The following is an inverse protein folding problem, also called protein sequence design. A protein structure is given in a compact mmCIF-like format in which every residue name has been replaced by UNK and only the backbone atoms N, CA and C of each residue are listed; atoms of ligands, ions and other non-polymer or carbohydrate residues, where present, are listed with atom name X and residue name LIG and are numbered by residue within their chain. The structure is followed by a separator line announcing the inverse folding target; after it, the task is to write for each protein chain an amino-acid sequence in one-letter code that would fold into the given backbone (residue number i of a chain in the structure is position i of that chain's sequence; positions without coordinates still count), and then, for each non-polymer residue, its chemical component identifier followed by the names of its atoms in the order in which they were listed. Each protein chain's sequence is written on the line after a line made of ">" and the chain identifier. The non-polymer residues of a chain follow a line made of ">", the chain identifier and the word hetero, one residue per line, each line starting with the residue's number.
data_IF_476927406604
#
_entry.id   IF_476927406604
#
_cell.length_a   1.000
_cell.length_b   1.000
_cell.length_c   1.000
_cell.angle_alpha   90.00
_cell.angle_beta   90.00
_cell.angle_gamma   90.00
#
_symmetry.space_group_name_H-M   'P 1'
#
loop_
_entity.id
_entity.type
_entity.pdbx_description
1 polymer ?
#
# COMPACT_ATOMS: atom_id res chain seq x y z
N UNK A 1 -36.98 57.58 -6.59
CA UNK A 1 -36.86 56.63 -4.79
C UNK A 1 -36.38 55.15 -5.49
N UNK A 2 -35.59 55.07 -4.97
CA UNK A 2 -34.72 53.82 -4.35
C UNK A 2 -35.36 52.73 -4.07
N UNK A 3 -34.74 51.44 -4.73
CA UNK A 3 -33.44 51.37 -4.63
C UNK A 3 -32.88 50.16 -5.26
N UNK A 4 -31.53 49.93 -4.54
CA UNK A 4 -30.53 48.60 -5.52
C UNK A 4 -30.74 47.33 -5.01
N UNK A 5 -30.11 46.47 -6.08
CA UNK A 5 -30.01 45.32 -5.76
C UNK A 5 -28.72 45.14 -6.31
N UNK A 6 -27.82 44.61 -5.34
CA UNK A 6 -26.76 44.29 -5.82
C UNK A 6 -26.29 42.70 -6.40
N UNK A 7 -26.26 42.54 -7.16
CA UNK A 7 -25.91 41.10 -8.48
C UNK A 7 -24.78 40.71 -7.60
N UNK A 8 -24.22 40.48 -6.65
CA UNK A 8 -23.07 39.49 -6.58
C UNK A 8 -22.88 38.48 -7.60
N UNK A 9 -21.54 38.25 -8.45
CA UNK A 9 -21.16 38.05 -9.17
C UNK A 9 -20.28 36.22 -8.79
N UNK A 10 -20.64 35.13 -8.26
CA UNK A 10 -19.76 34.28 -8.15
C UNK A 10 -18.37 34.08 -9.43
N UNK A 11 -17.36 34.38 -9.04
CA UNK A 11 -16.40 33.90 -10.41
C UNK A 11 -15.75 32.14 -9.45
N UNK A 12 -15.95 31.32 -10.57
CA UNK A 12 -15.33 30.20 -9.97
C UNK A 12 -13.82 30.32 -10.92
N UNK A 13 -12.53 30.15 -10.63
CA UNK A 13 -11.53 29.65 -11.44
C UNK A 13 -11.98 28.47 -11.92
N UNK A 14 -11.93 28.18 -12.76
CA UNK A 14 -11.86 27.04 -14.16
C UNK A 14 -9.88 26.79 -14.15
N UNK A 15 -9.73 25.61 -13.62
CA UNK A 15 -8.12 25.41 -13.96
C UNK A 15 -8.01 24.86 -14.92
N UNK A 16 -7.40 24.68 -16.13
CA UNK A 16 -7.35 24.64 -17.54
C UNK A 16 -6.26 23.26 -17.22
N UNK A 17 -6.75 22.41 -18.23
CA UNK A 17 -5.75 21.32 -18.46
C UNK A 17 -4.65 21.44 -19.49
N UNK A 18 -3.61 20.63 -19.29
CA UNK A 18 -2.66 20.22 -20.48
C UNK A 18 -0.88 20.80 -20.52
N UNK A 19 -0.34 19.73 -20.17
CA UNK A 19 1.09 19.97 -20.51
C UNK A 19 2.51 19.19 -20.16
N UNK A 20 2.80 18.07 -21.18
CA UNK A 20 3.69 17.10 -20.99
C UNK A 20 5.10 18.08 -20.40
N UNK A 21 5.93 17.47 -19.68
CA UNK A 21 7.48 17.41 -20.17
C UNK A 21 8.33 16.27 -19.21
N UNK A 22 8.97 15.24 -19.98
CA UNK A 22 9.66 14.89 -19.99
C UNK A 22 11.41 14.98 -19.92
N UNK A 23 11.78 14.88 -18.50
CA UNK A 23 13.25 14.69 -18.76
C UNK A 23 13.67 13.73 -17.94
N UNK A 24 14.17 12.71 -19.12
CA UNK A 24 15.84 11.95 -18.81
C UNK A 24 16.75 12.64 -17.81
N UNK A 25 17.29 11.84 -17.39
CA UNK A 25 18.99 12.23 -17.26
C UNK A 25 19.69 10.62 -16.87
N UNK A 26 20.06 10.54 -17.86
CA UNK A 26 21.58 9.34 -18.13
C UNK A 26 22.52 9.10 -16.72
N UNK A 27 23.13 7.76 -16.57
CA UNK A 27 24.54 7.92 -15.94
C UNK A 27 24.82 6.47 -16.78
N UNK A 28 26.29 6.47 -17.15
CA UNK A 28 26.64 5.16 -18.44
C UNK A 28 26.96 4.25 -17.56
N UNK A 29 27.27 3.43 -18.37
CA UNK A 29 28.28 2.15 -18.49
C UNK A 29 29.25 1.83 -17.38
N UNK A 30 29.73 1.05 -16.64
CA UNK A 30 30.64 -0.09 -16.76
C UNK A 30 30.37 -1.45 -16.72
N UNK A 31 30.97 -1.72 -18.14
CA UNK A 31 30.53 -3.74 -18.06
C UNK A 31 32.11 -4.11 -17.67
N UNK A 32 31.68 -5.50 -16.64
CA UNK A 32 32.57 -6.63 -16.60
C UNK A 32 31.84 -7.91 -16.69
N UNK A 33 32.18 -8.55 -17.80
CA UNK A 33 32.03 -9.92 -17.81
C UNK A 33 33.00 -10.90 -16.96
N UNK A 34 32.35 -11.49 -16.39
CA UNK A 34 32.78 -12.80 -15.50
C UNK A 34 31.96 -14.36 -15.95
N UNK A 35 32.51 -15.14 -16.77
CA UNK A 35 31.85 -15.75 -17.45
C UNK A 35 32.64 -17.31 -16.61
N UNK A 36 31.28 -18.24 -16.65
CA UNK A 36 31.37 -19.83 -16.30
C UNK A 36 31.62 -20.10 -14.78
N UNK A 37 31.51 -21.37 -14.20
CA UNK A 37 30.17 -22.09 -14.87
C UNK A 37 29.79 -22.86 -13.63
N UNK A 38 28.99 -23.23 -13.88
CA UNK A 38 27.67 -24.77 -13.14
C UNK A 38 28.67 -25.55 -13.09
N UNK A 39 28.47 -26.05 -11.61
CA UNK A 39 28.69 -27.46 -11.30
C UNK A 39 27.87 -28.69 -11.11
N UNK A 40 27.93 -29.48 -11.72
CA UNK A 40 26.83 -30.51 -11.95
C UNK A 40 26.61 -31.52 -10.30
N UNK A 41 25.34 -31.76 -10.47
CA UNK A 41 24.87 -32.57 -9.54
C UNK A 41 25.06 -34.14 -10.18
N UNK A 42 25.52 -35.24 -9.00
CA UNK A 42 25.58 -36.40 -9.13
C UNK A 42 24.86 -37.15 -9.13
N UNK A 43 24.70 -38.26 -10.36
CA UNK A 43 23.16 -39.19 -10.39
C UNK A 43 23.13 -40.26 -9.29
N UNK A 44 22.11 -40.61 -9.09
CA UNK A 44 21.26 -41.24 -8.04
C UNK A 44 21.44 -42.86 -7.30
N UNK A 45 22.05 -42.96 -6.38
CA UNK A 45 21.75 -44.45 -6.08
C UNK A 45 19.97 -45.06 -6.12
N UNK A 46 20.00 -46.25 -7.34
CA UNK A 46 19.05 -47.35 -6.78
C UNK A 46 18.96 -48.10 -5.88
N UNK A 47 18.74 -48.23 -4.36
CA UNK A 47 18.52 -49.23 -3.16
C UNK A 47 17.16 -49.85 -3.42
N UNK A 48 17.39 -51.05 -3.93
CA UNK A 48 15.99 -52.24 -3.88
C UNK A 48 16.18 -52.39 -2.99
N UNK A 49 15.61 -52.80 -1.72
CA UNK A 49 15.52 -53.57 -0.43
C UNK A 49 13.99 -53.11 0.77
N UNK A 50 13.15 -54.65 -0.10
CA UNK A 50 12.32 -55.25 1.19
C UNK A 50 11.58 -54.63 1.51
N UNK A 51 10.04 -55.02 0.99
CA UNK A 51 8.82 -54.87 1.96
C UNK A 51 8.48 -55.18 3.01
N UNK A 52 8.13 -54.31 3.80
CA UNK A 52 7.14 -54.52 5.33
C UNK A 52 6.06 -53.93 4.86
N UNK A 53 5.07 -54.73 4.98
CA UNK A 53 3.21 -54.53 5.00
C UNK A 53 3.36 -54.30 6.14
N UNK A 54 2.89 -52.77 6.96
CA UNK A 54 2.78 -52.08 7.79
C UNK A 54 0.99 -52.28 7.80
N UNK A 55 0.63 -52.85 8.12
CA UNK A 55 -0.96 -52.94 8.38
C UNK A 55 -1.60 -51.80 9.14
N UNK A 56 -1.79 -50.73 9.10
CA UNK A 56 -2.39 -49.46 9.83
C UNK A 56 -3.59 -49.49 9.11
N UNK A 57 -4.76 -50.18 9.76
CA UNK A 57 -6.35 -49.98 9.74
C UNK A 57 -6.26 -48.58 10.47
N UNK A 58 -6.50 -47.56 9.62
CA UNK A 58 -6.67 -45.80 9.60
C UNK A 58 -8.27 -45.90 9.77
N UNK A 59 -8.73 -45.95 10.51
CA UNK A 59 -10.34 -46.18 10.83
C UNK A 59 -10.54 -44.71 9.87
N UNK A 60 -11.01 -44.31 8.90
CA UNK A 60 -11.27 -43.22 7.85
C UNK A 60 -12.73 -42.40 8.43
N UNK A 61 -12.55 -41.85 9.56
CA UNK A 61 -13.47 -41.14 10.12
C UNK A 61 -13.85 -40.10 8.49
N UNK A 62 -14.91 -40.24 8.25
CA UNK A 62 -14.94 -39.08 6.89
C UNK A 62 -16.40 -38.40 7.70
N UNK A 63 -14.74 -37.58 8.87
CA UNK A 63 -15.68 -36.04 9.02
C UNK A 63 -16.20 -35.46 7.78
N UNK A 64 -16.95 -34.31 7.02
CA UNK A 64 -16.86 -33.39 6.42
C UNK A 64 -16.25 -32.26 6.87
N UNK A 65 -15.60 -31.81 6.08
CA UNK A 65 -15.32 -30.64 6.73
C UNK A 65 -16.22 -29.86 6.66
N UNK A 66 -15.53 -29.05 7.79
CA UNK A 66 -16.50 -27.81 8.41
C UNK A 66 -16.38 -26.69 8.05
N UNK A 67 -17.56 -25.95 7.44
CA UNK A 67 -17.56 -24.75 6.42
C UNK A 67 -16.74 -23.78 6.98
N UNK A 68 -15.68 -24.19 6.13
CA UNK A 68 -14.01 -22.69 6.35
C UNK A 68 -15.05 -21.45 6.35
N UNK A 69 -15.19 -20.82 7.63
CA UNK A 69 -16.30 -19.71 7.06
C UNK A 69 -15.25 -18.46 6.91
N UNK A 70 -15.15 -18.26 5.79
CA UNK A 70 -14.53 -16.87 5.12
C UNK A 70 -14.79 -15.69 5.81
N UNK A 71 -13.57 -14.99 6.05
CA UNK A 71 -13.90 -13.81 6.49
C UNK A 71 -13.96 -12.99 4.99
N UNK A 72 -15.37 -12.15 4.56
CA UNK A 72 -15.50 -10.97 3.47
C UNK A 72 -14.73 -9.69 3.76
N UNK A 73 -13.91 -9.53 2.69
CA UNK A 73 -12.90 -8.27 3.10
C UNK A 73 -12.70 -7.42 2.15
N UNK A 74 -12.89 -6.39 2.45
CA UNK A 74 -12.92 -5.20 1.22
C UNK A 74 -11.80 -4.44 1.18
N UNK A 75 -11.33 -4.48 0.42
CA UNK A 75 -9.56 -2.67 0.37
C UNK A 75 -10.22 -1.52 -0.32
N UNK A 76 -9.99 -0.72 0.49
CA UNK A 76 -10.37 0.59 0.29
C UNK A 76 -8.68 1.74 0.48
N UNK A 77 -8.89 3.06 -0.39
CA UNK A 77 -7.67 4.03 -0.04
C UNK A 77 -6.92 4.21 -1.16
N UNK A 78 -5.42 4.69 -1.10
CA UNK A 78 -4.82 5.00 -2.22
C UNK A 78 -4.12 3.81 -3.00
N UNK A 79 -2.75 4.61 -3.64
CA UNK A 79 -2.14 3.75 -4.33
C UNK A 79 -1.54 2.40 -4.20
N UNK A 80 -1.15 2.36 -2.49
CA UNK A 80 -0.48 1.14 -1.39
C UNK A 80 -1.70 0.52 -1.58
N UNK A 81 -3.10 0.69 -0.97
CA UNK A 81 -3.94 -0.41 -1.31
C UNK A 81 -4.19 -1.08 -2.69
N UNK A 82 -3.99 -0.47 -4.15
CA UNK A 82 -4.49 -0.71 -4.56
C UNK A 82 -3.23 -1.28 -6.15
N UNK A 83 -2.16 -1.30 -5.42
CA UNK A 83 -1.02 -2.58 -5.66
C UNK A 83 -0.17 -1.81 -6.77
N UNK A 84 0.00 -0.68 -6.43
CA UNK A 84 0.90 0.03 -7.35
C UNK A 84 2.30 0.10 -7.41
N UNK A 85 2.76 -0.22 -8.47
CA UNK A 85 4.37 -0.94 -8.55
C UNK A 85 4.54 -2.23 -8.59
N UNK A 86 3.36 -3.09 -8.68
CA UNK A 86 3.35 -4.43 -8.77
C UNK A 86 2.34 -4.79 -10.47
N UNK A 87 2.31 -3.96 -11.33
CA UNK A 87 1.72 -4.64 -12.24
C UNK A 87 2.13 -6.43 -12.81
N UNK A 88 0.89 -6.68 -13.63
CA UNK A 88 -0.10 -6.09 -14.25
C UNK A 88 -1.20 -5.46 -13.67
N UNK A 89 -1.45 -4.47 -14.60
CA UNK A 89 -2.84 -3.90 -13.75
C UNK A 89 -4.27 -4.05 -14.38
N UNK A 90 -5.08 -4.12 -13.80
CA UNK A 90 -6.86 -4.59 -14.22
C UNK A 90 -7.61 -3.34 -14.71
N UNK A 91 -6.86 -1.98 -13.54
CA UNK A 91 -7.21 -0.96 -14.11
C UNK A 91 -5.96 0.22 -13.73
N UNK A 92 -6.04 0.74 -15.40
CA UNK A 92 -4.27 1.69 -15.26
C UNK A 92 -4.72 2.61 -15.03
N UNK A 93 -6.35 3.27 -14.59
CA UNK A 93 -6.24 4.48 -14.12
C UNK A 93 -6.40 5.14 -12.77
N UNK A 94 -6.67 3.45 -12.01
CA UNK A 94 -6.49 3.76 -10.27
C UNK A 94 -5.08 3.06 -9.77
N UNK A 95 -4.48 1.99 -11.05
CA UNK A 95 -3.60 1.17 -10.97
C UNK A 95 -3.74 0.19 -10.13
N UNK A 96 -4.83 -0.36 -9.80
CA UNK A 96 -5.17 -1.82 -9.31
C UNK A 96 -4.74 -3.02 -9.85
N UNK A 97 -3.21 -3.76 -8.96
CA UNK A 97 -2.67 -4.72 -9.44
C UNK A 97 -3.83 -5.79 -9.82
N UNK A 98 -3.63 -6.82 -10.57
CA UNK A 98 -4.15 -8.17 -11.20
C UNK A 98 -4.07 -8.99 -9.94
N UNK A 99 -2.93 -9.19 -9.66
CA UNK A 99 -2.23 -10.30 -8.88
C UNK A 99 -1.34 -9.65 -7.84
N UNK A 100 -0.54 -9.03 -7.47
CA UNK A 100 0.23 -8.61 -6.67
C UNK A 100 0.12 -7.10 -5.65
N UNK A 101 -1.27 -7.26 -5.07
CA UNK A 101 -1.36 -5.97 -4.45
C UNK A 101 -1.35 -6.99 -2.95
N UNK A 102 -1.18 -6.06 -1.80
CA UNK A 102 -1.26 -6.79 -0.09
C UNK A 102 -2.77 -7.50 -0.30
N UNK A 103 -4.10 -6.74 -0.81
CA UNK A 103 -5.34 -7.62 -0.46
C UNK A 103 -5.63 -8.72 -1.40
N UNK A 104 -4.90 -8.30 -2.42
CA UNK A 104 -4.96 -9.98 -2.98
C UNK A 104 -4.06 -10.96 -2.53
N UNK A 105 -2.88 -10.76 -1.84
CA UNK A 105 -2.03 -11.89 -0.72
C UNK A 105 -3.07 -12.75 -0.04
N UNK A 106 -4.00 -11.03 0.64
CA UNK A 106 -4.35 -11.88 1.31
C UNK A 106 -5.42 -12.80 0.79
N UNK A 107 -6.18 -12.40 0.22
CA UNK A 107 -7.26 -13.52 -0.37
C UNK A 107 -6.60 -15.00 -1.06
N UNK A 108 -5.38 -15.05 -1.60
CA UNK A 108 -4.40 -16.28 -2.17
C UNK A 108 -4.07 -16.89 -1.24
N UNK A 109 -3.22 -16.13 -0.51
CA UNK A 109 -2.25 -16.97 0.38
C UNK A 109 -2.88 -17.60 1.94
N UNK A 110 -4.25 -16.97 2.40
CA UNK A 110 -5.08 -17.09 3.52
C UNK A 110 -6.36 -17.64 3.02
N UNK A 111 -6.58 -18.92 3.22
CA UNK A 111 -8.00 -19.85 2.82
C UNK A 111 -9.06 -19.23 3.58
N UNK A 112 -8.36 -18.38 4.38
CA UNK A 112 -9.71 -18.03 5.48
C UNK A 112 -10.37 -16.26 5.11
N UNK A 113 -9.65 -15.78 4.18
CA UNK A 113 -9.87 -14.64 3.50
C UNK A 113 -10.49 -14.61 2.18
N UNK A 114 -11.59 -13.77 2.31
CA UNK A 114 -12.33 -13.53 0.42
C UNK A 114 -12.42 -12.40 0.18
N UNK A 115 -11.71 -12.07 -1.19
CA UNK A 115 -11.59 -10.22 -0.81
C UNK A 115 -12.68 -10.49 -1.96
N UNK A 116 -13.53 -9.63 -1.54
CA UNK A 116 -15.01 -9.21 -2.67
C UNK A 116 -14.46 -7.81 -3.37
N UNK A 117 -13.57 -7.25 -3.19
CA UNK A 117 -13.24 -5.74 -4.08
C UNK A 117 -12.41 -5.19 -3.58
N UNK A 118 -11.54 -4.82 -4.44
CA UNK A 118 -10.44 -3.82 -4.33
C UNK A 118 -10.88 -2.69 -4.90
N UNK A 119 -11.35 -1.48 -3.93
CA UNK A 119 -12.11 -0.13 -4.97
C UNK A 119 -10.49 0.96 -4.20
N UNK A 120 -9.85 0.82 -3.78
CA UNK A 120 -8.87 1.53 -3.73
C UNK A 120 -8.02 2.07 -5.00
N UNK A 121 -7.66 3.37 -4.91
CA UNK A 121 -7.21 3.77 -6.57
C UNK A 121 -5.36 4.61 -6.16
N UNK A 122 -5.23 5.02 -6.82
CA UNK A 122 -3.84 5.67 -7.01
C UNK A 122 -4.37 7.26 -6.83
N UNK A 123 -3.55 7.76 -6.01
CA UNK A 123 -3.87 9.03 -6.17
C UNK A 123 -5.17 9.79 -5.33
N UNK A 124 -5.70 8.46 -4.52
CA UNK A 124 -7.16 9.00 -3.76
C UNK A 124 -6.69 9.86 -1.86
N UNK A 125 -7.28 10.27 -1.73
CA UNK A 125 -7.41 11.13 -0.40
C UNK A 125 -8.15 10.06 0.42
N UNK A 126 -8.09 10.87 1.53
CA UNK A 126 -9.35 10.62 2.43
C UNK A 126 -10.94 11.61 2.20
N UNK A 127 -11.11 12.23 1.47
CA UNK A 127 -11.66 12.89 0.45
C UNK A 127 -12.57 11.70 -0.55
N UNK A 128 -11.66 10.88 -0.94
CA UNK A 128 -12.52 10.05 -2.04
C UNK A 128 -13.19 8.81 -1.59
N UNK A 129 -12.40 8.51 -0.01
CA UNK A 129 -13.33 7.35 0.18
C UNK A 129 -14.95 6.96 0.34
N UNK A 130 -15.78 7.94 0.85
CA UNK A 130 -16.99 7.92 0.25
C UNK A 130 -17.32 7.44 -0.96
N UNK A 131 -17.22 8.17 -2.04
CA UNK A 131 -16.79 7.80 -3.25
C UNK A 131 -16.76 6.05 -3.87
N UNK A 132 -15.83 5.76 -2.92
CA UNK A 132 -15.04 4.39 -3.20
C UNK A 132 -16.12 3.44 -2.38
N UNK A 133 -16.85 3.48 -1.01
CA UNK A 133 -17.86 3.44 -0.27
C UNK A 133 -19.21 3.55 -1.53
N UNK A 134 -19.37 3.87 -2.25
CA UNK A 134 -20.51 3.82 -2.77
C UNK A 134 -20.24 3.34 -4.41
N UNK A 135 -19.30 3.28 -4.49
CA UNK A 135 -18.40 2.36 -5.84
C UNK A 135 -18.64 0.57 -5.71
N UNK A 136 -19.03 0.34 -4.18
CA UNK A 136 -18.59 -1.19 -4.02
C UNK A 136 -19.84 -1.74 -5.10
N UNK A 137 -19.26 -2.74 -5.35
CA UNK A 137 -20.37 -3.97 -6.29
C UNK A 137 -21.55 -4.27 -5.54
N UNK A 138 -22.86 -4.21 -6.48
CA UNK A 138 -24.53 -4.54 -5.68
C UNK A 138 -23.99 -5.93 -5.42
N UNK A 139 -23.18 -6.94 -5.15
CA UNK A 139 -22.81 -7.86 -4.99
C UNK A 139 -22.12 -7.99 -3.89
N UNK A 140 -21.35 -6.66 -3.24
CA UNK A 140 -20.82 -6.82 -1.61
C UNK A 140 -22.18 -5.94 -0.51
N UNK A 141 -22.47 -7.45 0.32
CA UNK A 141 -23.60 -6.79 1.33
C UNK A 141 -22.31 -5.92 2.72
N UNK A 142 -22.62 -4.80 2.83
CA UNK A 142 -21.59 -4.53 3.66
C UNK A 142 -22.22 -4.78 5.33
N UNK A 143 -23.20 -5.41 5.33
CA UNK A 143 -23.62 -5.97 6.61
C UNK A 143 -23.05 -7.54 6.90
N UNK A 144 -22.23 -8.05 6.10
CA UNK A 144 -21.33 -9.47 6.11
C UNK A 144 -19.96 -9.19 5.94
N UNK A 145 -19.99 -7.71 5.70
CA UNK A 145 -18.09 -7.59 5.61
C UNK A 145 -17.58 -8.23 7.02
N UNK A 146 -16.58 -8.80 7.05
CA UNK A 146 -15.55 -8.95 8.20
C UNK A 146 -14.43 -8.05 8.46
N UNK A 147 -13.40 -7.77 7.41
CA UNK A 147 -12.59 -7.19 7.59
C UNK A 147 -12.71 -5.52 5.85
N UNK A 148 -11.98 -4.76 7.08
CA UNK A 148 -11.78 -4.09 5.93
C UNK A 148 -10.31 -3.64 6.35
N UNK A 149 -9.70 -3.07 4.87
CA UNK A 149 -7.90 -2.40 5.15
C UNK A 149 -7.97 -1.22 4.26
N UNK A 150 -7.35 -0.25 4.70
CA UNK A 150 -6.81 0.50 3.60
C UNK A 150 -5.71 1.40 4.20
N UNK A 151 -4.99 1.92 3.39
CA UNK A 151 -3.79 2.75 2.99
C UNK A 151 -4.64 4.04 2.77
N UNK A 152 -4.50 5.27 3.67
CA UNK A 152 -4.91 6.86 2.92
C UNK A 152 -4.34 7.64 4.05
N UNK A 153 -4.35 8.61 3.52
CA UNK A 153 -3.61 10.07 3.97
C UNK A 153 -2.22 10.59 3.50
N UNK A 154 -1.55 9.84 2.74
CA UNK A 154 -0.52 10.62 2.11
C UNK A 154 -0.29 11.77 1.08
N UNK A 155 -1.20 11.64 0.22
CA UNK A 155 -2.02 12.66 -0.15
C UNK A 155 -2.48 13.14 0.55
N UNK A 156 -3.30 13.58 1.50
CA UNK A 156 -3.67 14.78 2.59
C UNK A 156 -2.33 15.56 3.42
N UNK A 157 -1.29 14.51 3.61
CA UNK A 157 -0.29 15.17 3.74
C UNK A 157 0.83 15.32 2.93
N UNK A 158 0.55 15.62 1.37
CA UNK A 158 1.27 16.53 0.49
C UNK A 158 2.23 15.81 -0.17
N UNK A 159 2.31 14.31 -0.65
CA UNK A 159 2.97 13.73 -1.05
C UNK A 159 3.39 14.10 -3.00
N UNK A 160 2.08 14.13 -3.32
CA UNK A 160 1.98 14.95 -4.69
C UNK A 160 2.72 16.35 -4.86
N UNK A 161 2.79 16.89 -4.08
CA UNK A 161 3.44 18.13 -4.27
C UNK A 161 5.16 18.20 -3.58
N UNK A 162 5.21 17.29 -2.93
CA UNK A 162 6.84 16.55 -2.53
C UNK A 162 7.59 15.99 -3.32
N UNK A 163 6.32 15.17 -4.41
CA UNK A 163 7.12 14.51 -5.79
C UNK A 163 7.64 15.52 -6.68
N UNK A 164 6.59 16.60 -6.80
CA UNK A 164 6.90 17.53 -7.90
C UNK A 164 8.16 18.38 -7.47
N UNK A 165 7.96 18.36 -6.28
CA UNK A 165 8.74 20.13 -5.68
C UNK A 165 10.55 19.57 -5.09
N UNK A 166 10.74 18.15 -5.14
CA UNK A 166 11.69 17.06 -4.96
C UNK A 166 12.35 16.58 -6.14
N UNK A 167 12.82 17.15 -7.28
CA UNK A 167 13.23 16.35 -8.52
C UNK A 167 14.41 15.62 -8.19
N UNK A 168 14.77 14.86 -9.00
CA UNK A 168 16.38 14.39 -8.90
C UNK A 168 16.95 14.58 -7.35
N UNK A 169 16.12 14.39 -5.99
CA UNK A 169 17.14 14.39 -4.97
C UNK A 169 17.52 15.71 -4.44
N UNK A 170 17.53 16.47 -4.94
CA UNK A 170 18.29 17.98 -4.87
C UNK A 170 16.69 18.66 -3.84
N UNK A 171 17.33 19.05 -2.50
CA UNK A 171 16.58 19.77 -1.19
C UNK A 171 16.82 20.84 -1.17
N UNK A 172 15.85 21.55 -2.95
CA UNK A 172 15.50 22.93 -2.71
C UNK A 172 15.04 23.81 -0.88
N UNK A 173 15.06 24.44 -0.48
CA UNK A 173 13.94 25.11 0.57
C UNK A 173 12.55 25.02 0.27
N UNK A 174 12.05 24.44 -0.80
CA UNK A 174 10.59 24.24 -0.88
C UNK A 174 10.70 22.91 -1.00
N UNK A 175 11.64 22.11 -1.63
CA UNK A 175 11.19 20.82 -1.17
C UNK A 175 11.70 20.52 0.24
N UNK A 176 12.41 21.51 1.13
CA UNK A 176 12.86 21.05 2.50
C UNK A 176 11.78 21.16 3.32
N UNK A 177 10.48 22.24 2.78
CA UNK A 177 9.23 23.10 3.66
C UNK A 177 8.62 21.53 3.62
N UNK A 178 8.10 21.19 2.21
CA UNK A 178 7.14 20.46 2.04
C UNK A 178 7.34 18.58 3.32
N UNK A 179 8.67 18.45 3.13
CA UNK A 179 9.17 17.24 3.83
C UNK A 179 8.57 17.43 5.79
N UNK A 180 7.92 18.55 5.89
CA UNK A 180 8.52 18.98 7.52
C UNK A 180 6.40 19.12 7.73
N UNK A 181 5.88 18.38 8.10
CA UNK A 181 4.64 18.30 8.35
C UNK A 181 4.43 19.27 9.39
N UNK A 182 3.83 20.86 9.80
CA UNK A 182 3.46 21.42 10.66
C UNK A 182 2.02 21.01 11.52
N UNK A 183 1.85 21.34 12.96
CA UNK A 183 1.34 20.99 13.94
C UNK A 183 0.16 21.17 13.30
N UNK A 184 0.03 22.24 12.79
CA UNK A 184 -1.90 22.43 11.94
C UNK A 184 -2.30 21.59 10.98
N UNK A 185 -1.34 21.17 10.00
CA UNK A 185 -1.53 20.03 8.86
C UNK A 185 -1.37 18.71 9.56
N UNK A 186 -1.03 18.66 10.25
CA UNK A 186 -0.96 17.03 11.25
C UNK A 186 -2.50 16.80 12.31
N UNK A 187 -2.44 18.13 12.32
CA UNK A 187 -3.96 18.60 13.28
C UNK A 187 -5.02 18.16 12.26
N UNK A 188 -5.21 18.94 11.19
CA UNK A 188 -6.60 19.11 9.67
C UNK A 188 -6.04 17.48 9.46
N UNK A 189 -4.75 16.93 9.18
CA UNK A 189 -4.46 15.20 8.82
C UNK A 189 -5.65 14.36 9.96
N UNK A 190 -5.60 14.36 10.68
CA UNK A 190 -5.95 14.40 11.86
C UNK A 190 -7.64 14.33 12.07
N UNK A 191 -8.18 15.03 11.81
CA UNK A 191 -9.80 15.55 11.39
C UNK A 191 -10.37 14.65 9.67
N UNK A 192 -9.33 14.87 9.15
CA UNK A 192 -10.08 14.11 7.82
C UNK A 192 -9.90 12.23 8.01
N UNK A 193 -8.47 12.23 8.58
CA UNK A 193 -8.34 10.61 8.72
C UNK A 193 -9.89 10.31 9.66
N UNK A 194 -10.31 10.82 11.06
CA UNK A 194 -11.57 10.80 11.71
C UNK A 194 -12.38 10.92 10.77
N UNK A 195 -12.85 11.95 9.78
CA UNK A 195 -13.75 11.51 9.20
C UNK A 195 -14.12 10.04 7.90
N UNK A 196 -12.81 9.99 7.07
CA UNK A 196 -12.62 8.94 6.36
C UNK A 196 -13.06 7.20 7.51
N UNK A 197 -12.41 7.50 8.67
CA UNK A 197 -12.91 6.31 9.75
C UNK A 197 -14.20 5.90 9.58
N UNK A 198 -14.83 6.86 10.10
CA UNK A 198 -16.56 7.26 10.86
C UNK A 198 -16.94 7.09 9.57
N UNK A 199 -17.10 7.22 8.24
CA UNK A 199 -17.39 6.67 6.90
C UNK A 199 -17.30 5.22 6.57
N UNK A 200 -15.92 4.68 7.01
CA UNK A 200 -15.85 3.32 6.78
C UNK A 200 -16.82 2.34 7.51
N UNK A 201 -16.67 2.06 9.41
CA UNK A 201 -17.14 1.93 10.26
C UNK A 201 -18.75 2.15 10.10
N UNK A 202 -19.46 3.49 9.44
CA UNK A 202 -20.75 3.74 9.32
C UNK A 202 -21.19 2.47 8.58
N UNK A 203 -20.35 2.37 7.16
CA UNK A 203 -20.67 1.45 6.22
C UNK A 203 -20.85 0.09 6.54
N UNK A 204 -19.66 -0.51 7.36
CA UNK A 204 -19.20 -1.78 7.67
C UNK A 204 -19.30 -2.06 9.20
N UNK A 205 -20.48 -1.72 9.95
CA UNK A 205 -20.72 -2.43 11.54
C UNK A 205 -20.01 -3.11 11.86
N UNK A 206 -20.57 -3.92 10.92
CA UNK A 206 -19.17 -5.56 11.90
C UNK A 206 -18.09 -5.96 11.64
N UNK A 207 -17.40 -4.78 10.53
CA UNK A 207 -15.85 -5.28 10.11
C UNK A 207 -14.73 -5.03 10.81
N UNK A 208 -13.76 -5.63 11.23
CA UNK A 208 -12.41 -5.30 11.61
C UNK A 208 -12.01 -4.25 10.63
N UNK A 209 -11.94 -2.97 11.11
CA UNK A 209 -11.06 -1.55 10.41
C UNK A 209 -9.72 -1.78 10.14
N UNK A 210 -8.68 -1.65 9.60
CA UNK A 210 -7.47 -1.51 9.31
C UNK A 210 -7.22 -0.62 8.55
N UNK A 211 -6.25 0.41 9.42
CA UNK A 211 -5.07 1.71 8.48
C UNK A 211 -3.86 0.89 8.44
N UNK A 212 -3.68 0.57 7.27
CA UNK A 212 -2.07 0.68 6.93
C UNK A 212 -1.15 1.28 7.02
N UNK A 213 0.28 1.52 7.58
CA UNK A 213 1.07 2.76 7.59
C UNK A 213 1.72 2.71 6.10
N UNK A 214 2.70 3.31 6.08
CA UNK A 214 3.84 3.63 4.86
C UNK A 214 5.26 3.28 5.52
N UNK A 215 6.01 2.19 3.94
CA UNK A 215 7.10 1.71 4.72
C UNK A 215 7.96 3.44 4.42
N UNK A 216 9.14 2.94 5.17
CA UNK A 216 10.46 4.14 5.14
C UNK A 216 11.33 3.91 3.34
N UNK A 217 11.19 4.86 3.06
CA UNK A 217 12.01 4.68 1.48
C UNK A 217 13.45 4.37 1.52
N UNK A 218 14.17 4.62 2.59
CA UNK A 218 15.49 5.02 2.05
C UNK A 218 16.35 4.28 3.17
N UNK A 219 17.64 3.13 2.84
CA UNK A 219 18.42 3.07 4.15
C UNK A 219 19.65 2.93 3.97
N UNK A 220 20.56 2.77 4.71
CA UNK A 220 21.83 2.43 4.94
C UNK A 220 22.52 3.90 4.48
N UNK A 221 23.54 3.80 3.59
CA UNK A 221 24.31 4.93 2.58
C UNK A 221 23.35 6.05 2.45
N UNK A 222 21.68 6.37 1.92
CA UNK A 222 21.33 7.27 1.73
C UNK A 222 21.38 8.28 2.61
N UNK A 223 20.90 7.68 4.09
CA UNK A 223 20.56 8.50 5.22
C UNK A 223 21.66 9.51 5.67
N UNK A 224 22.79 9.52 4.79
CA UNK A 224 23.99 10.38 5.09
C UNK A 224 23.75 11.76 4.61
N UNK A 225 22.44 11.95 3.18
CA UNK A 225 22.31 12.39 2.85
C UNK A 225 20.56 13.27 2.89
N UNK A 226 20.28 14.76 3.42
CA UNK A 226 19.65 15.60 3.76
C UNK A 226 18.38 15.02 3.39
N UNK A 227 17.79 14.79 2.29
CA UNK A 227 16.76 14.44 1.76
C UNK A 227 15.99 12.92 1.69
N UNK A 228 16.78 11.50 1.71
CA UNK A 228 16.18 10.79 2.51
C UNK A 228 15.69 10.57 3.94
N UNK A 229 16.88 11.07 4.63
CA UNK A 229 16.42 11.73 5.54
C UNK A 229 15.57 11.78 6.30
N UNK A 230 15.26 13.27 5.89
CA UNK A 230 14.16 13.93 5.99
C UNK A 230 12.92 13.27 5.55
N UNK A 231 12.95 12.55 3.99
CA UNK A 231 11.50 11.76 4.01
C UNK A 231 11.54 10.85 5.12
N UNK A 232 12.15 9.92 5.12
CA UNK A 232 11.53 9.11 6.30
C UNK A 232 11.12 9.47 7.57
N UNK A 233 11.72 10.60 7.95
CA UNK A 233 11.32 11.26 8.97
C UNK A 233 9.48 11.84 9.00
N UNK A 234 9.45 12.54 7.50
CA UNK A 234 8.03 12.63 7.20
C UNK A 234 7.13 11.45 7.51
N UNK A 235 7.70 10.51 6.81
CA UNK A 235 6.86 9.42 6.90
C UNK A 235 6.68 8.86 8.36
N UNK A 236 7.43 8.94 8.76
CA UNK A 236 7.34 8.42 10.47
C UNK A 236 6.39 9.44 11.56
N UNK A 237 6.27 10.63 10.80
CA UNK A 237 5.53 11.90 11.67
C UNK A 237 3.81 10.99 10.95
N UNK A 238 3.83 11.18 9.53
CA UNK A 238 2.72 10.66 9.09
C UNK A 238 2.35 9.26 9.64
N UNK A 239 2.68 8.04 9.51
CA UNK A 239 2.42 7.36 10.36
C UNK A 239 1.84 7.59 11.71
N UNK A 240 2.59 7.94 12.48
CA UNK A 240 2.02 8.56 14.16
C UNK A 240 0.56 9.20 14.28
N UNK A 241 0.24 10.13 12.94
CA UNK A 241 -0.82 10.86 12.86
C UNK A 241 -1.82 9.95 12.56
N UNK A 242 -1.15 8.78 11.77
CA UNK A 242 -2.73 7.51 11.45
C UNK A 242 -2.74 6.56 12.38
N UNK A 243 -1.96 5.95 13.15
CA UNK A 243 -1.74 5.39 14.40
C UNK A 243 -2.62 6.18 15.41
N UNK A 244 -2.65 7.00 15.68
CA UNK A 244 -3.29 8.03 16.61
C UNK A 244 -4.85 8.49 16.14
N UNK A 245 -5.37 8.67 15.05
CA UNK A 245 -6.12 9.01 14.15
C UNK A 245 -7.05 7.42 14.20
N UNK A 246 -6.38 6.22 14.12
CA UNK A 246 -6.93 4.80 14.12
C UNK A 246 -7.30 4.39 15.28
N UNK A 247 -6.43 4.94 16.14
CA UNK A 247 -7.04 4.28 17.93
C UNK A 247 -8.16 4.92 18.26
N UNK A 248 -7.96 5.96 18.04
CA UNK A 248 -8.98 7.45 18.17
C UNK A 248 -10.52 6.96 17.88
N UNK A 249 -10.71 6.45 17.07
CA UNK A 249 -11.52 5.90 15.99
C UNK A 249 -11.96 3.95 16.24
N UNK A 250 -11.00 3.26 17.05
CA UNK A 250 -11.40 2.43 17.21
C UNK A 250 -11.48 1.24 16.11
N UNK A 251 -9.95 2.00 15.13
CA UNK A 251 -9.27 1.04 13.88
C UNK A 251 -8.14 0.82 14.44
N UNK A 252 -8.01 -0.08 13.85
CA UNK A 252 -6.54 -1.25 14.40
C UNK A 252 -5.47 -0.42 13.23
N UNK A 253 -4.40 -0.14 13.58
CA UNK A 253 -3.07 0.27 12.76
C UNK A 253 -2.36 -0.81 13.02
N UNK A 254 -1.67 -1.02 11.65
CA UNK A 254 -0.71 -2.22 11.60
C UNK A 254 0.71 -0.94 10.50
N UNK A 255 1.65 -1.42 11.24
CA UNK A 255 3.20 -0.75 11.22
C UNK A 255 3.57 -1.37 10.28
N UNK A 256 4.14 -0.96 9.15
CA UNK A 256 4.39 -2.14 8.16
C UNK A 256 6.24 -1.90 7.83
N UNK A 257 6.65 -0.67 8.59
CA UNK A 257 7.87 -0.84 8.53
C UNK A 257 8.94 -1.63 9.29
N UNK A 258 8.42 -1.98 10.41
CA UNK A 258 9.05 -3.37 11.05
C UNK A 258 9.67 -4.52 9.55
N UNK A 259 8.30 -4.58 9.28
CA UNK A 259 8.60 -6.01 8.18
C UNK A 259 9.55 -5.45 6.76
N UNK A 260 9.31 -4.16 6.60
CA UNK A 260 10.33 -3.51 5.06
C UNK A 260 11.49 -2.89 5.50
N UNK A 261 12.03 -3.23 6.81
CA UNK A 261 13.05 -2.70 7.67
C UNK A 261 14.44 -3.84 7.02
N UNK A 262 15.26 -3.00 6.15
CA UNK A 262 16.37 -3.98 5.62
C UNK A 262 15.73 -3.97 3.89
N UNK A 263 14.81 -3.33 3.65
CA UNK A 263 14.29 -3.72 2.07
C UNK A 263 13.85 -2.27 1.13
N UNK A 264 14.16 -1.31 2.19
CA UNK A 264 14.04 -0.12 1.97
C UNK A 264 14.75 0.27 0.37
N UNK A 265 14.75 1.34 -0.37
CA UNK A 265 15.40 1.83 -1.54
C UNK A 265 17.19 1.89 -1.26
N UNK A 266 18.24 0.75 -1.37
CA UNK A 266 19.20 1.30 -1.10
C UNK A 266 19.92 0.08 -0.61
N UNK A 267 18.96 -0.85 -0.15
CA UNK A 267 19.02 -2.33 1.00
C UNK A 267 19.99 -3.23 -0.46
N UNK A 268 20.99 -4.00 0.20
CA UNK A 268 21.76 -5.01 -0.78
C UNK A 268 20.93 -6.02 -0.55
N UNK A 269 20.15 -6.16 0.50
CA UNK A 269 19.03 -7.42 0.41
C UNK A 269 17.68 -7.75 -0.22
N UNK A 270 18.21 -6.40 -1.26
CA UNK A 270 17.00 -6.21 -2.36
C UNK A 270 15.79 -5.68 -1.75
N UNK A 271 15.44 -4.56 -2.59
CA UNK A 271 14.63 -3.12 -2.29
C UNK A 271 13.21 -4.12 -2.89
N UNK A 272 12.31 -3.52 -1.75
CA UNK A 272 10.94 -3.70 -1.93
C UNK A 272 10.22 -3.05 -2.40
N UNK A 273 10.74 -1.66 -2.66
CA UNK A 273 9.89 -0.29 -2.79
C UNK A 273 10.71 -0.14 -4.51
N UNK A 274 9.75 0.23 -5.08
CA UNK A 274 10.50 1.06 -6.39
C UNK A 274 11.15 2.21 -7.11
N UNK A 275 12.10 2.25 -7.43
CA UNK A 275 13.05 3.35 -7.43
C UNK A 275 14.33 3.34 -9.09
N UNK A 276 13.47 3.98 -9.96
CA UNK A 276 14.13 3.95 -11.24
C UNK A 276 13.43 3.18 -11.81
N UNK A 277 12.24 2.61 -11.96
CA UNK A 277 11.78 1.37 -12.72
C UNK A 277 11.64 2.21 -13.95
N UNK A 278 11.13 1.30 -14.82
CA UNK A 278 10.90 1.47 -16.17
C UNK A 278 9.36 2.21 -16.85
N UNK A 279 8.66 1.79 -15.89
CA UNK A 279 7.60 3.25 -15.83
C UNK A 279 7.59 3.78 -14.03
N UNK A 280 8.12 5.23 -14.47
CA UNK A 280 7.85 6.49 -13.61
C UNK A 280 7.08 6.44 -11.95
N UNK A 281 5.92 6.01 -12.90
CA UNK A 281 4.29 5.62 -11.62
C UNK A 281 4.68 5.03 -10.74
N UNK A 282 5.35 3.81 -11.23
CA UNK A 282 5.72 2.55 -9.69
C UNK A 282 6.95 3.44 -8.68
N UNK A 283 7.45 4.54 -9.07
CA UNK A 283 8.59 4.76 -8.44
C UNK A 283 7.88 5.06 -6.66
N UNK A 284 8.69 4.92 -5.59
CA UNK A 284 7.90 4.97 -4.48
C UNK A 284 7.08 4.30 -4.23
N UNK A 285 6.66 2.95 -4.68
CA UNK A 285 5.83 2.22 -4.31
C UNK A 285 5.96 0.63 -4.18
N UNK A 286 5.42 -0.02 -3.10
CA UNK A 286 5.96 -1.29 -3.07
C UNK A 286 5.88 -2.08 -4.18
N UNK A 287 7.10 -3.17 -4.61
CA UNK A 287 6.99 -4.21 -5.73
C UNK A 287 6.09 -5.17 -4.90
N UNK A 288 5.85 -6.24 -5.97
CA UNK A 288 5.41 -7.37 -6.14
C UNK A 288 5.87 -8.10 -4.44
N UNK A 289 7.53 -7.96 -4.14
CA UNK A 289 7.93 -8.41 -2.83
C UNK A 289 7.24 -7.49 -1.52
N UNK A 290 7.64 -6.19 -1.82
CA UNK A 290 7.06 -5.34 -0.41
C UNK A 290 5.80 -5.67 -0.54
N UNK A 291 4.57 -5.98 -1.01
CA UNK A 291 3.63 -6.11 -1.25
C UNK A 291 3.32 -7.52 -0.11
N UNK A 292 3.92 -8.56 -1.05
CA UNK A 292 3.47 -9.76 -0.40
C UNK A 292 4.66 -10.38 1.03
N UNK A 293 5.68 -9.71 1.26
CA UNK A 293 6.60 -9.53 2.50
C UNK A 293 6.53 -8.59 3.58
N UNK A 294 6.42 -7.45 2.50
CA UNK A 294 6.03 -6.09 3.37
C UNK A 294 4.71 -6.18 4.06
N UNK A 295 3.95 -5.49 2.91
CA UNK A 295 2.45 -5.98 3.68
C UNK A 295 1.32 -6.32 4.22
N UNK A 296 1.63 -7.71 3.74
CA UNK A 296 0.82 -8.96 3.60
C UNK A 296 1.27 -9.65 4.83
N UNK A 297 2.67 -9.35 5.25
CA UNK A 297 3.43 -10.21 6.16
C UNK A 297 3.12 -9.49 7.19
N UNK A 298 2.70 -8.21 7.29
CA UNK A 298 2.85 -7.46 8.28
C UNK A 298 1.34 -7.46 8.98
N UNK A 299 0.22 -7.86 8.30
CA UNK A 299 -0.81 -7.91 8.24
C UNK A 299 -1.14 -9.27 8.86
N UNK A 300 -0.07 -10.54 8.64
CA UNK A 300 -0.49 -12.05 9.33
C UNK A 300 0.71 -11.71 10.50
N UNK A 301 1.83 -10.93 10.86
CA UNK A 301 2.21 -10.88 12.19
C UNK A 301 1.67 -9.96 13.31
N UNK A 302 0.81 -8.70 12.97
CA UNK A 302 -0.35 -8.34 13.62
C UNK A 302 -1.81 -9.24 13.94
N UNK A 303 -1.55 -10.37 13.53
CA UNK A 303 -2.66 -11.01 13.50
C UNK A 303 -4.18 -10.11 13.09
N UNK A 304 -4.01 -9.38 12.18
CA UNK A 304 -5.37 -8.57 11.48
C UNK A 304 -6.07 -9.89 10.95
N UNK A 305 -5.26 -10.79 10.30
CA UNK A 305 -5.80 -11.74 9.24
C UNK A 305 -6.17 -13.14 10.14
N UNK A 306 -7.48 -13.90 9.89
CA UNK A 306 -8.25 -14.39 10.43
C UNK A 306 -6.77 -16.15 10.19
#
# INVERSE_FOLDING_TARGET
>A
MQGDTMSRSNHSPRFIARGLLALAAAVGLAAGAGIMPASAAPPGDQDTGVARAVQSAAKAGGGKPAPSTTVAYVALGDSYTAGQGAGPYFDTTCYRSTTSSYPIFADTLNSRVDLKTNQACSGASTADIPAQLSALPTTVDPSTVGLVTLTVGGIDAGSNQVATACPNGTVTQTCSDLLTLTTAEQADLTTKLTGAYKAVKAKFPKAKVVAAGYPRFFTGIYLFSDFPRRLNASIDTLDAVIKSAAAANGVTFVDVRDEFNGHEIGSFSGQWINYGSTDPNEDFHPNASGYRYGYYQALVNDRVLP
#
